data_IF_295077746869
#
_entry.id   IF_295077746869
#
_cell.length_a   1.000
_cell.length_b   1.000
_cell.length_c   1.000
_cell.angle_alpha   90.00
_cell.angle_beta   90.00
_cell.angle_gamma   90.00
#
_symmetry.space_group_name_H-M   'P 1'
#
loop_
_entity.id
_entity.type
_entity.pdbx_description
1 polymer ?
#
# COMPACT_ATOMS: atom_id res chain seq x y z
N UNK A 1 9.02 -2.06 9.57
CA UNK A 1 10.46 -1.80 10.27
C UNK A 1 11.55 -2.35 10.29
N UNK A 2 12.28 -2.96 9.05
CA UNK A 2 12.97 -4.18 9.27
C UNK A 2 13.80 -3.87 10.46
N UNK A 3 15.21 -5.22 10.91
CA UNK A 3 15.49 -5.23 11.95
C UNK A 3 17.36 -3.97 12.18
N UNK A 4 17.32 -3.91 10.66
CA UNK A 4 18.63 -2.49 10.36
C UNK A 4 18.55 -1.59 9.53
N UNK A 5 19.18 -0.36 9.50
CA UNK A 5 18.84 0.17 8.40
C UNK A 5 19.61 -0.48 6.88
N UNK A 6 20.53 -1.79 6.94
CA UNK A 6 20.77 -2.45 5.71
C UNK A 6 19.76 -3.47 5.68
N UNK A 7 18.75 -4.16 6.21
CA UNK A 7 18.03 -4.86 6.04
C UNK A 7 17.01 -3.77 5.60
N UNK A 8 16.76 -2.71 5.42
CA UNK A 8 15.84 -1.53 5.18
C UNK A 8 16.11 -1.09 3.90
N UNK A 9 17.47 -1.33 3.78
CA UNK A 9 17.88 -0.85 1.98
C UNK A 9 17.64 -2.14 1.86
N UNK A 10 17.92 -3.35 1.69
CA UNK A 10 18.33 -4.23 0.78
C UNK A 10 16.60 -4.80 0.70
N UNK A 11 15.71 -4.82 1.39
CA UNK A 11 14.55 -5.14 1.24
C UNK A 11 13.81 -4.08 0.70
N UNK A 12 13.72 -2.85 0.92
CA UNK A 12 13.31 -2.04 0.16
C UNK A 12 13.37 -1.63 -1.36
N UNK A 13 14.38 -2.23 -1.54
CA UNK A 13 15.42 -2.32 -3.01
C UNK A 13 14.71 -3.24 -3.99
N UNK A 14 14.69 -4.38 -2.91
CA UNK A 14 14.56 -5.51 -4.00
C UNK A 14 12.40 -5.54 -4.11
N UNK A 15 12.11 -5.08 -3.06
CA UNK A 15 10.23 -4.67 -3.05
C UNK A 15 10.06 -3.35 -3.88
N UNK A 16 10.97 -2.24 -4.40
CA UNK A 16 10.73 -1.46 -5.02
C UNK A 16 11.36 -1.71 -6.36
N UNK A 17 11.77 -2.56 -6.68
CA UNK A 17 12.27 -3.24 -8.31
C UNK A 17 11.17 -4.40 -8.69
N UNK A 18 10.51 -4.66 -7.86
CA UNK A 18 9.13 -5.76 -8.20
C UNK A 18 8.06 -4.70 -8.14
N UNK A 19 7.45 -3.85 -7.21
CA UNK A 19 6.83 -2.88 -7.55
C UNK A 19 7.51 -2.33 -8.68
N UNK A 20 8.54 -1.28 -9.33
CA UNK A 20 8.49 -1.13 -10.58
C UNK A 20 8.15 -1.65 -11.84
N UNK A 21 8.36 -2.99 -11.57
CA UNK A 21 8.53 -4.29 -12.66
C UNK A 21 6.93 -4.69 -12.99
N UNK A 22 6.00 -4.23 -11.78
CA UNK A 22 4.83 -4.28 -11.73
C UNK A 22 4.12 -3.49 -12.51
N UNK A 23 4.85 -1.93 -11.56
CA UNK A 23 3.85 -0.78 -12.63
C UNK A 23 3.80 -0.51 -14.32
N UNK A 24 5.33 -0.88 -14.52
CA UNK A 24 6.10 -1.11 -16.00
C UNK A 24 4.71 -2.63 -16.99
N UNK A 25 4.75 -3.39 -16.06
CA UNK A 25 3.35 -4.31 -16.87
C UNK A 25 2.46 -3.80 -16.70
N UNK A 26 1.97 -2.95 -15.85
CA UNK A 26 0.48 -2.67 -15.54
C UNK A 26 0.11 -1.85 -16.74
N UNK A 27 1.22 -0.69 -17.22
CA UNK A 27 1.33 0.48 -18.07
C UNK A 27 0.43 1.61 -17.80
N UNK A 28 -0.18 2.43 -18.98
CA UNK A 28 -1.00 3.94 -18.22
C UNK A 28 -2.07 3.54 -18.19
N UNK A 29 -2.87 2.17 -16.97
CA UNK A 29 -4.39 1.45 -17.11
C UNK A 29 -4.72 2.23 -15.86
N UNK A 30 -5.84 1.67 -15.25
CA UNK A 30 -6.76 2.12 -14.27
C UNK A 30 -5.92 1.14 -12.66
N UNK A 31 -5.49 -0.26 -13.36
CA UNK A 31 -4.63 -0.81 -12.33
C UNK A 31 -2.46 -0.24 -12.01
N UNK A 32 -2.29 0.81 -12.87
CA UNK A 32 -1.16 0.89 -12.76
C UNK A 32 -1.22 1.63 -11.18
N UNK A 33 -1.92 2.32 -10.28
CA UNK A 33 -1.80 2.96 -9.02
C UNK A 33 -1.94 1.32 -8.00
N UNK A 34 -2.72 0.41 -8.15
CA UNK A 34 -2.68 -1.09 -7.41
C UNK A 34 -1.36 -1.35 -7.35
N UNK A 35 -0.89 -1.77 -8.72
CA UNK A 35 0.41 -2.56 -9.04
C UNK A 35 1.58 -1.78 -8.76
N UNK A 36 1.62 -0.12 -8.22
CA UNK A 36 2.50 0.41 -8.35
C UNK A 36 2.54 0.57 -6.44
N UNK A 37 1.88 0.33 -5.78
CA UNK A 37 1.65 -0.24 -4.40
C UNK A 37 3.30 -0.58 -3.41
N UNK A 38 3.64 -2.02 -3.95
CA UNK A 38 4.72 -2.24 -3.64
C UNK A 38 5.88 -1.30 -4.49
N UNK A 39 6.00 -0.44 -5.21
CA UNK A 39 7.03 0.57 -5.30
C UNK A 39 6.85 2.06 -4.11
N UNK A 40 5.91 2.18 -3.83
CA UNK A 40 5.79 2.95 -2.43
C UNK A 40 5.68 2.71 -1.23
N UNK A 41 5.55 1.29 -0.84
CA UNK A 41 6.12 0.37 -0.02
C UNK A 41 7.68 -0.13 0.33
N UNK A 42 8.50 -0.02 -0.90
CA UNK A 42 9.75 -0.09 -1.11
C UNK A 42 10.51 0.93 -0.92
N UNK A 43 10.20 2.30 -1.56
CA UNK A 43 10.30 3.67 -1.10
C UNK A 43 10.23 4.39 0.37
N UNK A 44 9.35 3.32 1.00
CA UNK A 44 8.98 3.35 2.08
C UNK A 44 10.12 2.97 3.21
N UNK A 45 10.33 1.64 3.26
CA UNK A 45 11.48 0.98 3.53
C UNK A 45 12.94 2.04 3.23
N UNK A 46 13.06 2.22 2.32
CA UNK A 46 14.44 2.79 1.68
C UNK A 46 14.09 4.35 2.64
N UNK A 47 12.90 5.18 2.29
CA UNK A 47 13.06 5.66 3.69
C UNK A 47 13.38 5.62 5.04
N UNK A 48 13.00 4.77 5.39
CA UNK A 48 13.08 3.58 7.30
C UNK A 48 14.80 3.82 7.56
N UNK A 49 15.88 3.43 6.30
CA UNK A 49 16.83 3.66 6.23
C UNK A 49 17.20 4.88 6.99
N UNK A 50 16.79 5.65 6.23
CA UNK A 50 17.17 7.27 6.32
C UNK A 50 16.49 7.62 7.79
N UNK A 51 16.08 7.07 8.84
CA UNK A 51 15.17 7.79 10.07
C UNK A 51 16.47 6.28 11.02
N UNK A 52 17.15 5.34 10.45
CA UNK A 52 18.10 4.72 11.09
C UNK A 52 19.57 5.93 10.98
N UNK A 53 19.66 6.42 10.11
CA UNK A 53 20.82 7.47 10.64
C UNK A 53 20.67 8.68 10.73
N UNK A 54 19.26 8.70 11.50
CA UNK A 54 19.31 10.19 12.32
C UNK A 54 18.64 11.52 11.97
N UNK A 55 17.44 10.97 10.20
CA UNK A 55 17.59 12.18 9.11
C UNK A 55 15.99 13.08 9.68
N UNK A 56 16.36 13.91 10.17
CA UNK A 56 15.02 14.24 10.54
C UNK A 56 13.75 14.14 9.46
N UNK A 57 14.11 14.78 8.14
CA UNK A 57 13.43 14.78 6.71
C UNK A 57 12.82 13.29 6.91
N UNK A 58 13.77 12.45 6.76
CA UNK A 58 13.23 11.03 7.02
C UNK A 58 12.09 10.48 7.79
N UNK A 59 12.02 11.25 9.20
CA UNK A 59 10.95 10.10 9.89
C UNK A 59 9.44 10.92 9.93
N UNK A 60 9.53 12.15 9.13
CA UNK A 60 8.20 12.90 8.36
C UNK A 60 7.57 12.21 7.18
N UNK A 61 8.53 11.93 6.56
CA UNK A 61 8.32 11.35 5.11
C UNK A 61 7.81 9.70 5.11
N UNK A 62 8.65 9.18 6.62
CA UNK A 62 8.04 7.61 6.77
C UNK A 62 6.23 8.24 7.56
N UNK A 63 6.40 8.82 8.19
CA UNK A 63 5.76 9.11 8.67
C UNK A 63 4.18 9.74 7.89
N UNK A 64 4.36 10.76 6.86
CA UNK A 64 3.39 10.85 6.05
C UNK A 64 2.80 9.41 5.30
N UNK A 65 4.10 8.97 4.85
CA UNK A 65 3.67 7.18 4.21
C UNK A 65 3.05 6.38 5.00
N UNK A 66 3.22 6.33 5.99
CA UNK A 66 2.66 5.26 6.67
C UNK A 66 1.32 5.35 7.47
N UNK A 67 0.93 6.74 8.02
CA UNK A 67 -0.17 7.45 8.46
C UNK A 67 -1.61 7.85 7.51
N UNK A 68 -1.56 8.86 6.84
CA UNK A 68 -2.69 9.32 5.98
C UNK A 68 -1.95 8.72 4.68
N UNK A 69 -1.62 8.79 4.15
CA UNK A 69 -0.85 8.54 2.87
C UNK A 69 -1.41 7.35 2.45
N UNK A 70 -1.24 5.75 2.95
CA UNK A 70 -1.91 4.50 2.49
C UNK A 70 -3.29 4.09 3.21
N UNK A 71 -3.67 4.73 4.15
CA UNK A 71 -5.55 4.66 4.49
C UNK A 71 -5.97 5.53 3.42
N UNK A 72 -5.56 6.31 2.36
CA UNK A 72 -6.80 6.60 1.46
C UNK A 72 -5.77 6.15 0.04
N UNK A 73 -4.75 5.66 0.19
CA UNK A 73 -4.00 5.24 -1.32
C UNK A 73 -4.48 4.06 -1.55
N UNK A 74 -4.19 3.17 -0.95
CA UNK A 74 -4.70 1.58 -0.99
C UNK A 74 -6.12 1.55 -1.51
N UNK A 75 -7.36 1.72 -0.40
CA UNK A 75 -8.77 1.75 -1.28
C UNK A 75 -9.03 2.46 -2.55
N UNK A 76 -8.04 3.70 -2.81
CA UNK A 76 -8.78 4.08 -4.02
C UNK A 76 -7.72 3.79 -4.91
N UNK A 77 -6.33 3.32 -4.72
CA UNK A 77 -6.32 2.11 -6.22
C UNK A 77 -7.14 0.86 -6.10
N UNK A 78 -7.67 0.39 -5.41
CA UNK A 78 -8.77 -1.00 -5.57
C UNK A 78 -9.61 -0.59 -6.29
N UNK A 79 -10.24 0.92 -6.06
CA UNK A 79 -11.10 1.49 -6.26
C UNK A 79 -10.96 1.54 -8.13
N UNK A 80 -10.12 2.21 -8.22
CA UNK A 80 -9.20 2.79 -9.39
C UNK A 80 -9.52 1.23 -10.26
N UNK A 81 -8.76 0.23 -9.99
CA UNK A 81 -8.75 -1.07 -10.71
C UNK A 81 -9.95 -1.64 -10.93
N UNK A 82 -11.05 -1.77 -9.77
CA UNK A 82 -12.28 -2.38 -9.63
C UNK A 82 -13.49 -1.91 -10.17
N UNK A 83 -13.25 -0.48 -9.95
CA UNK A 83 -14.88 0.68 -10.11
C UNK A 83 -15.90 0.07 -9.04
N UNK A 84 -15.60 -0.62 -8.24
CA UNK A 84 -16.09 -1.72 -7.00
C UNK A 84 -16.88 -0.23 -6.25
N UNK A 85 -18.53 -0.14 -6.05
CA UNK A 85 -18.82 0.71 -4.93
C UNK A 85 -18.50 0.81 -3.44
N UNK A 86 -18.20 -0.22 -3.18
CA UNK A 86 -17.48 -0.88 -1.77
C UNK A 86 -16.11 -0.39 -1.94
N UNK A 87 -15.20 -0.30 -2.62
CA UNK A 87 -13.89 0.26 -2.93
C UNK A 87 -14.11 1.70 -2.85
N UNK A 88 -15.16 2.54 -3.48
CA UNK A 88 -15.35 3.91 -3.56
C UNK A 88 -15.75 4.29 -2.01
N UNK A 89 -16.50 3.45 -1.14
CA UNK A 89 -16.82 3.63 0.17
C UNK A 89 -16.02 3.82 1.28
N UNK A 90 -14.91 2.60 0.92
CA UNK A 90 -13.61 2.59 1.40
C UNK A 90 -12.79 3.48 1.34
N UNK A 91 -12.39 4.39 -0.11
CA UNK A 91 -11.80 5.54 -0.09
C UNK A 91 -11.76 6.71 0.73
N UNK A 92 -13.74 7.02 1.05
CA UNK A 92 -14.38 7.84 1.53
C UNK A 92 -13.93 7.83 2.69
N UNK A 93 -13.92 6.80 3.48
CA UNK A 93 -13.62 6.13 5.14
C UNK A 93 -11.94 6.77 5.45
N UNK A 94 -11.36 5.83 4.51
CA UNK A 94 -9.75 6.13 4.32
C UNK A 94 -9.60 7.62 4.10
N UNK A 95 -10.16 8.23 3.30
CA UNK A 95 -10.02 9.71 3.77
C UNK A 95 -10.42 10.77 4.84
N UNK A 96 -11.60 9.90 5.57
CA UNK A 96 -11.68 10.69 6.63
C UNK A 96 -10.76 10.03 7.89
N UNK A 97 -10.14 9.47 7.89
CA UNK A 97 -9.51 8.52 8.15
C UNK A 97 -7.95 9.67 8.17
N UNK A 98 -7.52 9.50 6.70
CA UNK A 98 -6.07 10.74 6.51
C UNK A 98 -6.20 11.93 7.11
N UNK A 99 -7.63 12.57 7.37
CA UNK A 99 -7.47 13.84 7.57
C UNK A 99 -6.97 14.07 8.93
N UNK A 100 -7.72 13.68 10.18
CA UNK A 100 -6.88 13.74 11.33
C UNK A 100 -5.34 13.50 11.39
N UNK A 101 -5.71 12.04 11.41
CA UNK A 101 -3.35 11.95 10.46
C UNK A 101 -2.28 13.00 10.31
N UNK A 102 -3.30 13.30 9.17
CA UNK A 102 -2.10 14.56 8.66
C UNK A 102 -2.19 15.86 9.40
N UNK A 103 -3.51 16.22 9.82
CA UNK A 103 -3.38 17.45 10.89
C UNK A 103 -2.44 17.19 12.18
N UNK A 104 -2.37 15.67 12.86
CA UNK A 104 -1.91 15.36 13.94
C UNK A 104 -0.56 15.53 13.27
N UNK A 105 0.20 15.22 12.04
CA UNK A 105 1.63 15.46 11.57
C UNK A 105 1.79 16.35 11.51
N UNK A 106 1.04 17.45 10.80
CA UNK A 106 1.21 18.84 10.82
C UNK A 106 1.20 19.50 12.60
N UNK A 107 0.40 19.14 13.16
CA UNK A 107 0.75 20.04 14.49
C UNK A 107 1.62 19.19 15.78
N UNK A 108 2.27 18.04 15.50
CA UNK A 108 2.91 17.56 16.44
C UNK A 108 4.19 17.01 15.95
N UNK A 109 5.23 17.20 16.56
CA UNK A 109 6.53 16.57 15.80
C UNK A 109 6.14 15.07 15.73
N UNK A 110 7.01 14.35 14.71
CA UNK A 110 7.52 12.81 14.84
C UNK A 110 8.77 12.37 15.42
N UNK A 111 8.56 11.77 16.42
CA UNK A 111 9.19 11.10 17.39
C UNK A 111 10.39 9.72 16.91
N UNK A 112 11.62 9.68 16.41
CA UNK A 112 11.32 7.93 16.31
C UNK A 112 12.78 7.75 17.29
N UNK A 113 12.48 6.51 17.70
CA UNK A 113 13.59 5.92 19.12
C UNK A 113 13.90 4.95 18.82
N UNK A 114 15.37 4.77 18.25
CA UNK A 114 15.62 3.17 18.37
C UNK A 114 15.30 2.55 19.74
N UNK A 115 14.55 1.17 19.64
CA UNK A 115 14.69 0.29 20.68
C UNK A 115 15.61 -1.05 20.39
N UNK A 116 16.69 -1.25 20.40
CA UNK A 116 17.77 -2.27 20.09
C UNK A 116 17.22 -1.95 18.59
N UNK A 117 17.14 -3.41 18.20
CA UNK A 117 17.37 -3.63 16.46
C UNK A 117 15.54 -3.26 15.62
N UNK A 118 14.57 -2.35 16.52
CA UNK A 118 12.98 -1.79 15.89
C UNK A 118 13.73 -0.09 16.16
N UNK A 119 12.13 0.38 15.64
CA UNK A 119 12.20 1.89 15.56
C UNK A 119 11.15 2.04 16.24
N UNK A 120 10.64 2.56 17.03
CA UNK A 120 9.82 3.26 18.02
C UNK A 120 8.94 4.66 17.18
N UNK A 121 7.64 4.97 16.71
CA UNK A 121 7.31 5.75 16.20
C UNK A 121 6.44 6.62 17.01
N UNK A 122 6.47 7.69 17.74
CA UNK A 122 5.45 8.33 18.42
C UNK A 122 4.98 9.86 17.68
N UNK A 123 3.85 10.10 17.76
CA UNK A 123 3.23 11.12 16.84
C UNK A 123 2.32 11.29 17.50
N UNK A 124 1.44 12.24 18.14
CA UNK A 124 0.54 13.21 18.84
C UNK A 124 -1.25 12.89 18.10
N UNK A 125 -1.58 11.62 17.98
CA UNK A 125 -2.59 10.91 17.04
C UNK A 125 -3.46 11.10 17.94
N UNK A 126 -4.77 11.69 17.56
CA UNK A 126 -6.00 11.58 18.90
C UNK A 126 -6.98 10.57 18.37
N UNK A 127 -7.43 10.14 19.53
CA UNK A 127 -8.08 8.62 19.60
C UNK A 127 -7.58 7.67 19.01
N UNK A 128 -6.23 7.38 18.87
CA UNK A 128 -5.45 6.11 17.76
C UNK A 128 -6.27 4.83 17.63
N UNK A 129 -6.73 4.02 18.94
CA UNK A 129 -7.45 2.98 18.39
C UNK A 129 -8.49 3.35 17.55
N UNK A 130 -9.53 4.43 17.58
CA UNK A 130 -10.60 4.50 16.60
C UNK A 130 -10.01 4.70 15.51
N UNK A 131 -9.05 5.20 15.35
CA UNK A 131 -8.23 5.45 13.80
C UNK A 131 -8.10 4.77 13.22
N UNK A 132 -6.91 3.83 13.97
CA UNK A 132 -6.54 2.49 13.65
C UNK A 132 -7.70 1.48 13.40
N UNK A 133 -8.83 1.28 13.99
CA UNK A 133 -9.75 0.84 13.12
C UNK A 133 -10.45 0.90 12.04
N UNK A 134 -10.60 2.12 11.77
CA UNK A 134 -10.75 2.74 10.32
C UNK A 134 -10.09 3.06 9.62
N UNK A 135 -8.36 3.00 9.65
CA UNK A 135 -7.89 2.68 8.85
C UNK A 135 -7.70 1.37 8.08
N UNK A 136 -7.89 0.05 9.29
CA UNK A 136 -7.56 -0.74 8.75
C UNK A 136 -9.26 -1.66 8.15
N UNK A 137 -10.30 -1.11 8.52
CA UNK A 137 -11.45 -1.01 7.80
C UNK A 137 -11.72 -0.83 6.57
N UNK A 138 -11.00 0.85 6.25
CA UNK A 138 -10.93 1.08 4.46
C UNK A 138 -9.68 0.23 4.03
N UNK A 139 -8.65 -0.27 4.36
CA UNK A 139 -7.75 -1.36 3.18
C UNK A 139 -8.41 -2.48 3.21
N UNK A 140 -8.55 -3.00 4.68
CA UNK A 140 -9.05 -4.98 4.16
C UNK A 140 -10.30 -4.63 3.23
N UNK A 141 -11.45 -3.32 3.78
CA UNK A 141 -12.89 -3.49 3.52
C UNK A 141 -12.60 -3.60 1.96
N UNK A 142 -11.92 -2.51 1.12
CA UNK A 142 -11.65 -2.67 0.14
C UNK A 142 -11.00 -3.87 -0.88
N UNK A 143 -9.48 -4.44 -0.24
CA UNK A 143 -9.03 -5.39 -0.99
C UNK A 143 -10.05 -6.66 -1.00
N UNK A 144 -10.98 -7.26 0.33
CA UNK A 144 -11.73 -8.27 0.82
C UNK A 144 -13.01 -8.03 -0.35
N UNK A 145 -12.73 -6.42 -0.27
CA UNK A 145 -14.68 -6.62 -1.30
C UNK A 145 -14.54 -5.98 -3.20
N UNK A 146 -13.02 -6.45 -3.15
CA UNK A 146 -13.03 -6.18 -4.46
C UNK A 146 -13.40 -6.99 -6.02
N UNK A 147 -13.66 -8.33 -5.17
CA UNK A 147 -14.58 -9.12 -6.27
C UNK A 147 -12.96 -10.06 -6.74
N UNK A 148 -11.76 -9.49 -6.91
CA UNK A 148 -10.92 -10.16 -7.25
C UNK A 148 -10.27 -11.09 -6.25
N UNK A 149 -9.57 -12.52 -6.77
CA UNK A 149 -8.90 -13.34 -6.14
C UNK A 149 -8.01 -13.27 -5.32
N UNK A 150 -6.90 -12.77 -6.18
CA UNK A 150 -5.46 -12.27 -5.62
C UNK A 150 -5.56 -11.37 -4.87
N UNK A 151 -7.03 -10.27 -4.99
CA UNK A 151 -6.51 -8.50 -3.89
C UNK A 151 -7.29 -9.91 -2.86
N UNK A 152 -8.11 -10.45 -2.78
CA UNK A 152 -8.73 -10.89 -1.29
C UNK A 152 -7.81 -11.78 -1.22
N UNK A 153 -7.36 -12.44 -1.33
CA UNK A 153 -5.65 -12.88 -0.64
C UNK A 153 -4.96 -12.27 -0.21
N UNK A 154 -4.54 -10.95 -1.23
CA UNK A 154 -3.52 -9.97 -0.61
C UNK A 154 -4.69 -9.38 0.86
N UNK A 155 -5.93 -9.15 0.83
CA UNK A 155 -6.97 -8.56 2.06
C UNK A 155 -6.32 -9.66 3.46
N UNK A 156 -6.52 -10.74 3.51
CA UNK A 156 -6.43 -11.60 4.15
C UNK A 156 -4.72 -11.69 4.77
N UNK A 157 -3.76 -11.83 3.85
CA UNK A 157 -2.42 -12.01 4.07
C UNK A 157 -1.97 -10.53 5.29
N UNK A 158 -2.94 -9.16 4.62
CA UNK A 158 -2.13 -7.90 4.86
C UNK A 158 -3.26 -8.41 6.65
N UNK A 159 -4.42 -8.46 6.78
CA UNK A 159 -5.15 -8.36 7.94
C UNK A 159 -4.68 -9.50 8.59
N UNK A 160 -4.21 -10.35 8.88
CA UNK A 160 -3.66 -12.17 9.51
C UNK A 160 -1.85 -11.19 9.67
N UNK A 161 -1.25 -10.65 9.25
CA UNK A 161 -0.49 -9.73 9.34
C UNK A 161 -0.43 -8.52 10.62
N UNK A 162 -1.14 -7.96 10.05
CA UNK A 162 -1.56 -6.69 11.33
C UNK A 162 -2.05 -7.38 12.22
N UNK A 163 -3.02 -8.53 11.78
CA UNK A 163 -3.01 -9.02 13.94
C UNK A 163 -2.17 -9.82 14.86
N UNK A 164 -1.30 -10.55 13.76
CA UNK A 164 -0.06 -11.06 14.40
C UNK A 164 1.21 -10.00 14.88
N UNK A 165 0.98 -8.84 13.81
CA UNK A 165 1.66 -7.50 14.95
C UNK A 165 0.60 -7.12 16.17
N UNK A 166 -0.30 -7.09 15.64
CA UNK A 166 -1.08 -6.95 17.22
C UNK A 166 -0.85 -7.56 18.66
N UNK A 167 -0.87 -8.88 18.61
CA UNK A 167 -0.57 -10.14 19.62
C UNK A 167 0.86 -10.22 19.91
N UNK A 168 1.66 -10.24 18.45
CA UNK A 168 3.38 -10.61 19.48
C UNK A 168 4.36 -8.90 19.44
N UNK A 169 3.50 -8.33 20.09
CA UNK A 169 4.07 -6.97 20.20
C UNK A 169 5.66 -6.97 21.11
N UNK A 170 6.27 -7.92 21.61
CA UNK A 170 7.27 -8.18 21.97
C UNK A 170 8.29 -8.97 21.57
N UNK A 171 8.03 -9.46 20.34
CA UNK A 171 8.78 -10.37 19.60
C UNK A 171 9.22 -10.53 18.03
N UNK A 172 8.68 -9.77 17.20
CA UNK A 172 8.43 -10.39 16.35
C UNK A 172 7.65 -9.24 15.20
N UNK A 173 7.60 -7.73 15.39
CA UNK A 173 6.99 -6.90 14.83
C UNK A 173 7.85 -6.23 13.34
N UNK A 174 8.94 -6.30 13.82
CA UNK A 174 10.19 -6.15 12.76
C UNK A 174 10.36 -6.77 11.66
N UNK A 175 10.26 -8.09 11.39
CA UNK A 175 10.78 -9.34 10.12
C UNK A 175 9.19 -9.04 9.40
N UNK A 176 7.97 -9.28 10.17
CA UNK A 176 6.55 -9.27 9.76
C UNK A 176 6.44 -8.35 8.65
N UNK A 177 7.06 -6.92 8.39
CA UNK A 177 6.48 -5.78 8.27
C UNK A 177 7.53 -5.87 6.20
N UNK A 178 8.77 -6.19 6.27
CA UNK A 178 9.27 -6.34 5.27
C UNK A 178 9.16 -8.08 4.61
N UNK A 179 8.48 -8.84 5.09
CA UNK A 179 8.07 -10.47 4.86
C UNK A 179 6.89 -10.17 4.06
N UNK A 180 5.96 -9.45 4.87
CA UNK A 180 4.90 -8.74 4.26
C UNK A 180 4.55 -8.15 2.85
N UNK A 181 5.31 -7.11 3.11
CA UNK A 181 5.61 -6.33 1.81
C UNK A 181 6.16 -7.07 0.60
N UNK A 182 7.24 -7.43 0.75
CA UNK A 182 7.57 -8.59 -0.19
C UNK A 182 6.55 -9.87 -0.65
N UNK A 183 6.36 -10.19 0.18
CA UNK A 183 5.05 -11.40 -0.54
C UNK A 183 4.07 -10.29 -1.06
N UNK A 184 3.36 -9.00 -0.63
CA UNK A 184 2.31 -8.02 -1.41
C UNK A 184 3.11 -7.77 -2.75
N UNK A 185 4.10 -7.41 -2.68
CA UNK A 185 5.04 -7.09 -4.09
C UNK A 185 5.01 -8.40 -4.87
N UNK A 186 5.16 -10.00 -4.89
CA UNK A 186 4.83 -10.80 -5.67
C UNK A 186 3.76 -10.94 -5.90
N UNK A 187 2.62 -10.79 -4.90
CA UNK A 187 1.42 -11.29 -5.26
C UNK A 187 0.69 -9.98 -6.07
N UNK A 188 1.25 -9.24 -5.96
CA UNK A 188 0.46 -7.69 -6.97
C UNK A 188 1.44 -7.91 -8.47
N UNK A 189 2.41 -8.38 -8.41
CA UNK A 189 3.10 -8.53 -9.84
C UNK A 189 2.67 -10.02 -10.61
N UNK A 190 2.35 -11.06 -9.67
CA UNK A 190 1.71 -12.34 -10.57
C UNK A 190 -0.10 -11.76 -10.96
N UNK A 191 -0.62 -10.33 -10.11
CA UNK A 191 -1.39 -9.45 -10.63
C UNK A 191 -1.78 -8.51 -11.44
N UNK A 192 -0.64 -8.25 -11.45
CA UNK A 192 -0.52 -7.86 -13.01
C UNK A 192 0.17 -8.56 -13.96
N UNK A 193 0.50 -9.64 -13.86
CA UNK A 193 0.60 -10.41 -15.19
C UNK A 193 -0.36 -11.58 -15.78
N UNK A 194 -1.36 -12.01 -14.91
CA UNK A 194 -2.70 -12.65 -15.65
C UNK A 194 -3.48 -11.84 -15.88
N UNK A 195 -3.60 -10.21 -16.10
CA UNK A 195 -4.63 -10.09 -16.77
C UNK A 195 -4.59 -9.01 -18.12
N UNK A 196 -3.89 -8.90 -18.98
CA UNK A 196 -3.34 -8.61 -19.71
C UNK A 196 -4.58 -8.15 -20.98
N UNK A 197 -5.67 -9.09 -21.09
CA UNK A 197 -6.48 -9.42 -22.57
C UNK A 197 -7.79 -9.00 -21.98
N UNK A 198 -8.38 -8.32 -21.36
CA UNK A 198 -9.37 -7.18 -21.52
C UNK A 198 -9.78 -6.39 -22.22
N UNK A 199 -8.85 -5.65 -22.71
CA UNK A 199 -8.60 -4.26 -23.58
C UNK A 199 -8.51 -4.26 -24.96
N UNK A 200 -8.59 -5.31 -25.55
CA UNK A 200 -8.07 -5.53 -27.05
C UNK A 200 -9.09 -6.06 -28.02
N UNK A 201 -10.59 -5.64 -27.19
CA UNK A 201 -11.84 -6.04 -28.28
C UNK A 201 -12.32 -4.94 -28.35
N UNK A 202 -11.97 -3.93 -29.51
CA UNK A 202 -12.78 -3.62 -29.80
C UNK A 202 -12.19 -3.90 -31.47
N UNK A 203 -13.09 -4.57 -31.94
CA UNK A 203 -13.30 -4.86 -33.86
C UNK A 203 -13.28 -3.41 -34.38
N UNK A 204 -12.27 -3.64 -35.98
CA UNK A 204 -12.74 -2.44 -36.67
C UNK A 204 -13.84 -2.70 -37.22
N UNK A 205 -14.89 -1.52 -37.16
CA UNK A 205 -16.03 -1.70 -37.67
C UNK A 205 -16.02 -1.69 -39.22
N UNK A 206 -16.07 -2.77 -39.85
CA UNK A 206 -16.02 -2.58 -41.41
C UNK A 206 -17.09 -2.02 -42.15
N UNK A 207 -16.42 -0.79 -43.52
CA UNK A 207 -17.30 -0.09 -43.56
C UNK A 207 -18.12 -0.47 -44.38
N UNK A 208 -19.46 0.60 -44.87
CA UNK A 208 -20.62 -0.31 -45.81
C UNK A 208 -19.97 0.01 -46.95
N UNK A 209 -19.95 -1.23 -47.60
CA UNK A 209 -20.02 -1.48 -49.11
C UNK A 209 -20.74 -1.28 -50.18
N UNK A 210 -20.14 -0.05 -50.89
CA UNK A 210 -20.97 0.75 -52.00
C UNK A 210 -21.83 -0.69 -52.69
N UNK A 211 -22.49 -0.92 -52.78
CA UNK A 211 -23.82 -2.14 -53.50
C UNK A 211 -24.19 -1.09 -54.44
N UNK A 212 -24.07 -0.79 -55.52
CA UNK A 212 -25.01 -0.46 -56.23
C UNK A 212 -24.58 -1.65 -58.05
N UNK A 213 -26.14 -1.71 -57.78
CA UNK A 213 -26.54 -2.80 -59.42
C UNK A 213 -27.71 -3.13 -58.69
#
# INVERSE_FOLDING_TARGET
MCWSARADLVAGAAVATVGAAAAVRAGATRRLPLAALPLLLGAHQLVEAGVWAGWAWARTVWAVVALPLLPLYVPAAVWCATRRRGAAWCTLLGAAVAVPLALALARHPVAAHAHGHTLGYAVGVPAPGLLLAGYLAAVLGALLGSGDRCLRLLGWVTGLGALACALLWRLAFVSTWCALAALASVLLYRWAAVNPSSSASTSPTEPPGSGTG
#
